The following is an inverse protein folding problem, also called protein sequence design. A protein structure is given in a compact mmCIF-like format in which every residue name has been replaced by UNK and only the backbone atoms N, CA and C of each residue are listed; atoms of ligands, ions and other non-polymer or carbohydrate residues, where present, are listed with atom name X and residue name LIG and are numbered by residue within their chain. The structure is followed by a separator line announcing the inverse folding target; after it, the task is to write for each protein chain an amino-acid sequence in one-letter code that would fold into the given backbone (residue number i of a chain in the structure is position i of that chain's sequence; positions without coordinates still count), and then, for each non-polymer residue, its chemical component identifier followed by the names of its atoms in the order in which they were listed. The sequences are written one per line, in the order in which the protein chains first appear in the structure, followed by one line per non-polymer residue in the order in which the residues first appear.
data_IF_335153601539
#
_entry.id   IF_335153601539
#
_cell.length_a   1.000
_cell.length_b   1.000
_cell.length_c   1.000
_cell.angle_alpha   90.00
_cell.angle_beta   90.00
_cell.angle_gamma   90.00
#
_symmetry.space_group_name_H-M   'P 1'
#
loop_
_entity.id
_entity.type
_entity.pdbx_description
1 polymer ?
#
# COMPACT_ATOMS: atom_id res chain seq x y z
N UNK A 1 5.35 -1.46 25.86
CA UNK A 1 6.15 -1.63 24.69
C UNK A 1 5.37 -0.76 23.14
N UNK A 2 6.55 0.34 23.21
CA UNK A 2 5.55 1.25 21.93
C UNK A 2 5.79 0.74 21.29
N UNK A 3 4.88 0.08 20.31
CA UNK A 3 4.48 -0.89 18.78
C UNK A 3 5.70 0.43 17.76
N UNK A 4 6.37 -0.20 17.40
CA UNK A 4 7.18 0.05 16.02
C UNK A 4 6.41 -0.06 14.80
N UNK A 5 6.04 1.28 14.26
CA UNK A 5 4.80 1.25 13.20
C UNK A 5 5.82 0.65 12.23
N UNK A 6 5.62 0.19 10.95
CA UNK A 6 6.54 -0.60 10.01
C UNK A 6 5.57 -0.82 8.86
N UNK A 7 5.93 -0.79 7.97
CA UNK A 7 5.39 -0.83 6.60
C UNK A 7 5.61 -2.28 6.43
N UNK A 8 4.40 -3.05 6.03
CA UNK A 8 4.82 -4.56 5.95
C UNK A 8 3.96 -5.19 5.08
N UNK A 9 4.57 -5.50 3.64
CA UNK A 9 3.91 -6.13 2.33
C UNK A 9 2.66 -7.46 3.28
N UNK A 10 1.50 -6.62 2.26
CA UNK A 10 0.43 -7.58 2.72
C UNK A 10 0.16 -8.54 0.89
N UNK A 11 0.72 -7.86 -0.04
CA UNK A 11 0.03 -8.77 -1.11
C UNK A 11 1.36 -8.09 -1.89
N UNK A 12 1.41 -8.89 -3.00
CA UNK A 12 2.16 -8.49 -4.71
C UNK A 12 1.77 -8.70 -5.37
N UNK A 13 1.29 -7.82 -6.59
CA UNK A 13 0.86 -7.91 -7.86
C UNK A 13 1.74 -6.87 -9.09
N UNK A 14 1.99 -7.27 -9.99
CA UNK A 14 2.75 -7.87 -11.01
C UNK A 14 3.63 -6.60 -11.07
N UNK A 15 4.68 -7.36 -9.57
CA UNK A 15 5.84 -7.14 -9.67
C UNK A 15 5.90 -5.98 -8.89
N UNK A 16 4.70 -5.13 -8.32
CA UNK A 16 4.86 -4.24 -7.10
C UNK A 16 4.37 -4.55 -5.90
N UNK A 17 4.61 -4.46 -4.46
CA UNK A 17 4.06 -4.47 -3.40
C UNK A 17 3.19 -3.95 -2.73
N UNK A 18 1.83 -3.75 -2.27
CA UNK A 18 1.15 -3.67 -1.44
C UNK A 18 1.48 -3.60 0.15
N UNK A 19 1.82 -2.18 0.89
CA UNK A 19 1.97 -2.86 2.11
C UNK A 19 1.46 -2.07 3.12
N UNK A 20 0.90 -2.33 4.43
CA UNK A 20 0.00 -1.91 4.98
C UNK A 20 0.75 -1.19 6.56
N UNK A 21 0.27 -0.33 7.05
CA UNK A 21 0.91 -0.23 8.95
C UNK A 21 0.70 -0.97 9.82
N UNK A 22 1.70 -2.36 10.35
CA UNK A 22 1.82 -2.52 11.18
C UNK A 22 2.04 -2.06 12.49
N UNK A 23 1.24 -2.12 13.40
CA UNK A 23 1.15 -1.62 15.22
C UNK A 23 -0.02 -0.17 14.61
N UNK A 24 -0.52 0.18 13.81
CA UNK A 24 -1.37 0.74 13.43
C UNK A 24 -2.48 0.97 14.38
N UNK A 25 -2.47 2.15 15.67
CA UNK A 25 -3.42 2.38 16.72
C UNK A 25 -5.09 2.86 16.08
N UNK A 26 -6.17 2.81 16.86
CA UNK A 26 -7.33 3.18 16.40
C UNK A 26 -7.70 4.39 15.83
N UNK A 27 -7.00 5.13 16.34
CA UNK A 27 -6.83 6.39 15.21
C UNK A 27 -5.91 6.84 14.17
N UNK A 28 -5.41 5.99 14.10
CA UNK A 28 -4.20 5.59 12.49
C UNK A 28 -5.29 5.22 11.26
N UNK A 29 -4.87 6.31 10.30
CA UNK A 29 -5.45 5.84 9.20
C UNK A 29 -4.76 4.18 8.49
N UNK A 30 -5.29 3.39 8.16
CA UNK A 30 -5.48 2.03 7.84
C UNK A 30 -5.09 2.16 6.41
N UNK A 31 -4.24 2.93 6.20
CA UNK A 31 -4.19 2.88 4.60
C UNK A 31 -2.90 1.96 4.03
N UNK A 32 -2.96 1.51 2.48
CA UNK A 32 -2.01 0.70 2.09
C UNK A 32 -0.97 1.64 1.25
N UNK A 33 0.17 1.46 0.69
CA UNK A 33 1.03 1.88 -0.18
C UNK A 33 1.49 0.96 -1.57
N UNK A 34 1.45 1.24 -2.41
CA UNK A 34 2.84 0.61 -3.22
C UNK A 34 4.10 0.89 -3.49
N UNK A 35 4.76 0.09 -3.33
CA UNK A 35 6.49 -0.13 -3.75
C UNK A 35 6.64 -1.08 -4.66
N UNK A 36 7.53 -0.44 -5.41
CA UNK A 36 7.88 1.44 -6.21
C UNK A 36 6.43 2.03 -5.68
N UNK A 37 6.95 3.21 -5.63
CA UNK A 37 5.62 4.14 -5.64
C UNK A 37 5.15 4.73 -6.86
N UNK A 38 3.81 4.16 -7.25
CA UNK A 38 3.21 4.75 -8.82
C UNK A 38 2.93 6.23 -8.77
N UNK A 39 2.87 6.95 -7.55
CA UNK A 39 2.33 8.70 -7.30
C UNK A 39 2.93 8.49 -6.36
N UNK A 40 3.71 10.09 -6.34
CA UNK A 40 3.92 10.39 -4.60
C UNK A 40 3.23 10.62 -3.79
N UNK A 41 3.08 10.19 -2.43
CA UNK A 41 2.39 10.49 -1.23
C UNK A 41 1.29 9.72 -1.37
N UNK A 42 0.78 9.02 -2.47
CA UNK A 42 -0.21 8.34 -2.44
C UNK A 42 -0.45 6.99 -1.96
N UNK A 43 -1.63 7.19 -0.66
CA UNK A 43 -2.16 5.85 -0.44
C UNK A 43 -3.46 5.23 -0.88
N UNK A 44 -4.14 4.05 -0.28
CA UNK A 44 -5.09 4.02 -0.94
C UNK A 44 -5.66 2.98 0.39
N UNK A 45 -6.99 3.29 0.31
CA UNK A 45 -8.01 2.42 1.67
C UNK A 45 -7.97 1.62 1.47
N UNK A 46 -7.58 0.87 0.16
CA UNK A 46 -8.16 -0.75 0.37
C UNK A 46 -6.75 -1.40 -0.22
N UNK A 47 -6.21 -2.21 -0.67
CA UNK A 47 -5.73 -3.71 -1.21
C UNK A 47 -6.38 -3.64 -2.80
N UNK A 48 -7.67 -3.38 -2.60
CA UNK A 48 -8.70 -3.18 -3.88
C UNK A 48 -8.15 -2.17 -5.25
N UNK A 49 -7.74 -1.32 -4.62
CA UNK A 49 -8.07 0.24 -5.23
C UNK A 49 -6.30 0.50 -6.03
N UNK A 50 -5.39 -0.62 -5.29
CA UNK A 50 -3.96 -0.42 -5.09
C UNK A 50 -3.26 -1.06 -6.38
N UNK A 51 -4.20 -2.16 -6.19
CA UNK A 51 -4.28 -3.27 -7.19
C UNK A 51 -4.97 -2.43 -8.98
N UNK A 52 -6.02 -1.53 -8.63
CA UNK A 52 -6.67 -1.47 -9.93
C UNK A 52 -5.49 0.12 -10.53
N UNK A 53 -4.96 0.68 -9.53
CA UNK A 53 -3.81 1.28 -10.03
C UNK A 53 -2.84 0.85 -10.97
N UNK A 54 -2.10 -0.17 -10.24
CA UNK A 54 -0.87 -0.80 -10.59
C UNK A 54 -1.66 -1.54 -12.34
N UNK A 55 -2.19 -2.29 -12.33
CA UNK A 55 -3.47 -2.73 -13.43
C UNK A 55 -3.47 -1.56 -14.66
N UNK A 56 -3.48 -0.20 -13.78
CA UNK A 56 -4.29 1.19 -15.17
C UNK A 56 -2.68 1.46 -15.16
N UNK A 57 -1.25 1.17 -14.54
CA UNK A 57 -0.25 1.88 -15.04
C UNK A 57 0.32 0.15 -15.83
N UNK A 58 0.22 -0.67 -15.28
CA UNK A 58 0.85 -1.46 -16.53
C UNK A 58 0.27 -1.92 -17.57
N UNK A 59 -1.02 -1.87 -17.88
CA UNK A 59 -1.96 -2.27 -18.96
C UNK A 59 -2.05 -0.87 -19.72
N UNK A 60 -1.35 0.37 -19.41
CA UNK A 60 -1.25 1.60 -20.15
C UNK A 60 -0.20 1.65 -21.21
N UNK A 61 1.26 0.98 -20.96
CA UNK A 61 2.10 0.89 -21.69
C UNK A 61 2.46 0.05 -22.79
#
# INVERSE_FOLDING_TARGET
MREVKKWVTVAVHKGYEVKTLDGAEMDDEMDYIIEPALEEDKTYSTVGAAFETIDSHTNGV
#
